data_IF_650966793558
#
_entry.id   IF_650966793558
#
_cell.length_a   1.000
_cell.length_b   1.000
_cell.length_c   1.000
_cell.angle_alpha   90.00
_cell.angle_beta   90.00
_cell.angle_gamma   90.00
#
_symmetry.space_group_name_H-M   'P 1'
#
loop_
_entity.id
_entity.type
_entity.pdbx_description
1 polymer ?
#
# COMPACT_ATOMS: atom_id res chain seq x y z
N UNK A 1 -25.58 25.53 33.17
CA UNK A 1 -24.17 25.49 32.45
C UNK A 1 -24.26 23.94 32.28
N UNK A 2 -24.08 23.61 31.08
CA UNK A 2 -23.77 21.84 30.25
C UNK A 2 -21.88 22.16 30.91
N UNK A 3 -21.33 21.29 31.77
CA UNK A 3 -19.45 21.03 30.92
C UNK A 3 -19.38 20.63 30.22
N UNK A 4 -18.26 21.43 29.16
CA UNK A 4 -17.63 21.31 27.88
C UNK A 4 -16.82 20.39 27.93
N UNK A 5 -16.84 18.96 27.85
CA UNK A 5 -15.98 18.15 27.46
C UNK A 5 -15.18 18.61 26.83
N UNK A 6 -13.56 18.10 26.90
CA UNK A 6 -12.74 18.53 26.23
C UNK A 6 -12.61 17.40 25.04
N UNK A 7 -11.94 18.76 23.68
CA UNK A 7 -12.23 17.83 22.49
C UNK A 7 -10.62 16.63 23.03
N UNK A 8 -10.74 15.40 22.44
CA UNK A 8 -9.58 14.53 22.48
C UNK A 8 -8.45 15.22 21.47
N UNK A 9 -7.79 15.68 21.36
CA UNK A 9 -7.10 15.95 20.99
C UNK A 9 -6.12 14.50 20.53
N UNK A 10 -6.60 13.95 19.33
CA UNK A 10 -6.15 12.85 19.01
C UNK A 10 -4.73 12.93 18.47
N UNK A 11 -3.68 13.03 18.90
CA UNK A 11 -2.33 12.66 18.50
C UNK A 11 -1.91 12.30 17.20
N UNK A 12 -2.49 12.75 16.28
CA UNK A 12 -1.73 11.89 14.49
C UNK A 12 -0.54 11.39 15.13
N UNK A 13 0.09 10.51 14.88
CA UNK A 13 1.13 9.41 14.44
C UNK A 13 1.62 10.32 13.58
N UNK A 14 2.88 10.54 13.22
CA UNK A 14 3.31 11.26 12.00
C UNK A 14 3.53 9.86 10.99
N UNK A 15 4.02 10.20 9.65
CA UNK A 15 4.41 9.41 9.09
C UNK A 15 5.93 8.79 9.21
N UNK A 16 6.54 7.69 9.29
CA UNK A 16 7.91 7.31 9.82
C UNK A 16 8.62 6.77 8.60
N UNK A 17 9.87 7.27 8.32
CA UNK A 17 10.99 6.61 6.97
C UNK A 17 11.03 4.80 7.66
N UNK A 18 11.05 4.31 7.13
CA UNK A 18 11.13 2.92 7.14
C UNK A 18 12.80 2.48 6.81
N UNK A 19 12.92 2.63 5.08
CA UNK A 19 14.45 2.71 4.47
C UNK A 19 14.37 4.01 3.71
N UNK A 20 16.18 4.09 3.33
CA UNK A 20 16.16 5.58 2.80
C UNK A 20 15.03 6.12 2.18
N UNK A 21 14.45 6.04 1.09
CA UNK A 21 13.56 6.38 0.41
C UNK A 21 12.10 6.10 0.31
N UNK A 22 11.91 5.51 1.46
CA UNK A 22 10.44 4.90 1.64
C UNK A 22 10.02 5.51 3.58
N UNK A 23 8.93 5.92 2.99
CA UNK A 23 7.93 6.28 4.66
C UNK A 23 6.36 5.62 4.57
N UNK A 24 6.36 5.72 6.22
CA UNK A 24 5.49 4.17 5.83
C UNK A 24 4.22 5.28 6.74
N UNK A 25 3.14 5.37 6.68
CA UNK A 25 2.07 5.65 7.07
C UNK A 25 1.62 5.35 8.52
N UNK A 26 0.81 6.03 9.42
CA UNK A 26 -0.46 4.85 10.50
C UNK A 26 -0.87 4.47 9.72
N UNK A 27 -1.86 3.30 11.01
CA UNK A 27 -2.75 3.04 10.24
C UNK A 27 -4.42 3.63 9.85
N UNK A 28 -4.87 4.08 8.67
CA UNK A 28 -5.90 4.36 8.34
C UNK A 28 -7.17 3.93 8.54
N UNK A 29 -8.41 4.68 8.85
CA UNK A 29 -9.69 3.78 9.67
C UNK A 29 -10.30 3.85 7.92
N UNK A 30 -10.06 4.37 7.33
CA UNK A 30 -10.97 4.56 5.63
C UNK A 30 -10.62 3.67 4.92
N UNK A 31 -9.12 2.86 5.50
CA UNK A 31 -8.82 1.67 4.65
C UNK A 31 -8.75 0.28 5.03
N UNK A 32 -9.64 0.45 6.62
CA UNK A 32 -9.81 -0.59 7.64
C UNK A 32 -8.57 -1.22 8.13
N UNK A 33 -8.14 -0.13 8.51
CA UNK A 33 -6.56 -0.12 9.52
C UNK A 33 -5.08 -0.25 8.20
N UNK A 34 -5.33 -0.14 7.39
CA UNK A 34 -4.06 -0.43 6.19
C UNK A 34 -3.48 0.64 6.69
N UNK A 35 -2.00 0.38 6.00
CA UNK A 35 -0.81 0.87 6.17
C UNK A 35 -0.27 1.13 5.06
N UNK A 36 0.10 2.68 4.59
CA UNK A 36 0.11 3.11 3.24
C UNK A 36 1.38 3.50 3.16
N UNK A 37 2.38 3.78 2.32
CA UNK A 37 3.32 3.74 1.54
C UNK A 37 3.63 4.87 0.69
N UNK A 38 5.20 5.74 1.04
CA UNK A 38 5.25 6.61 0.15
C UNK A 38 6.96 6.36 -0.28
N UNK A 39 7.49 6.16 -1.69
CA UNK A 39 9.00 6.70 -1.83
C UNK A 39 8.75 7.57 -3.08
N UNK A 40 9.68 8.26 -2.46
CA UNK A 40 10.52 9.48 -3.17
C UNK A 40 11.63 9.27 -4.20
N UNK A 41 11.94 9.63 -5.02
CA UNK A 41 11.85 9.15 -6.35
C UNK A 41 12.19 10.44 -7.47
N UNK A 42 12.99 10.42 -7.85
CA UNK A 42 14.03 11.23 -9.12
C UNK A 42 12.30 11.46 -9.88
N UNK A 43 12.29 9.85 -10.75
CA UNK A 43 11.43 9.95 -11.60
C UNK A 43 9.94 10.01 -11.49
N UNK A 44 9.74 10.83 -10.20
CA UNK A 44 8.65 10.75 -9.36
C UNK A 44 8.10 9.69 -8.68
N UNK A 45 7.36 10.70 -7.55
CA UNK A 45 7.20 10.03 -6.15
C UNK A 45 5.78 8.93 -6.49
N UNK A 46 5.69 7.91 -5.96
CA UNK A 46 4.53 6.93 -5.84
C UNK A 46 4.20 6.74 -4.35
N UNK A 47 2.74 7.50 -3.99
CA UNK A 47 2.18 6.54 -2.73
C UNK A 47 1.05 5.36 -3.28
N UNK A 48 1.61 4.74 -1.91
CA UNK A 48 1.03 3.31 -2.17
C UNK A 48 -0.08 2.55 -1.16
N UNK A 49 -1.58 2.69 -1.58
CA UNK A 49 -2.47 2.82 -0.94
C UNK A 49 -2.91 4.19 -0.29
N UNK A 50 -3.64 4.42 0.30
CA UNK A 50 -4.23 5.55 0.74
C UNK A 50 -4.22 5.88 2.35
N UNK A 51 -3.47 6.70 2.62
CA UNK A 51 -3.11 7.40 4.48
C UNK A 51 -4.29 8.02 4.43
N UNK A 52 -4.44 8.15 5.74
CA UNK A 52 -5.37 9.26 6.33
C UNK A 52 -5.11 10.24 5.85
N UNK A 53 -6.17 11.26 5.30
CA UNK A 53 -6.36 12.38 4.52
C UNK A 53 -6.53 13.45 5.44
N UNK A 54 -5.84 13.27 6.44
CA UNK A 54 -5.64 15.30 7.14
C UNK A 54 -4.44 16.02 6.89
N UNK A 55 -4.75 17.13 7.22
CA UNK A 55 -3.46 17.87 6.88
C UNK A 55 -1.61 17.80 7.00
N UNK A 56 -1.84 17.36 8.04
CA UNK A 56 -0.44 16.72 8.43
C UNK A 56 0.46 15.39 7.33
N UNK A 57 -0.68 14.63 6.96
CA UNK A 57 -0.12 13.55 5.79
C UNK A 57 -0.14 14.33 4.47
N UNK A 58 -1.09 15.67 4.11
CA UNK A 58 -1.11 16.12 2.84
C UNK A 58 0.26 17.13 3.09
N UNK A 59 0.24 17.81 3.90
CA UNK A 59 1.48 18.59 4.21
C UNK A 59 2.92 18.14 4.06
N UNK A 60 3.23 16.93 4.69
CA UNK A 60 4.37 15.92 4.26
C UNK A 60 4.01 15.72 2.93
N UNK A 61 3.50 14.86 2.26
CA UNK A 61 3.28 14.78 0.69
C UNK A 61 3.83 16.16 0.01
N UNK A 62 3.13 16.99 -0.15
CA UNK A 62 3.29 17.81 -0.67
C UNK A 62 4.93 18.88 -0.08
N UNK A 63 5.61 18.85 0.82
CA UNK A 63 6.83 19.12 0.94
C UNK A 63 7.86 18.09 1.04
N UNK A 64 7.63 16.73 0.28
CA UNK A 64 8.20 15.64 -0.71
C UNK A 64 8.24 15.81 -2.04
N UNK A 65 7.51 17.01 -2.47
CA UNK A 65 7.15 17.13 -3.67
C UNK A 65 5.77 16.53 -4.25
N UNK A 66 5.08 16.37 -3.73
CA UNK A 66 3.98 15.52 -4.17
C UNK A 66 3.97 13.92 -4.73
N UNK A 67 2.76 13.71 -5.19
CA UNK A 67 2.36 12.21 -5.73
C UNK A 67 1.96 12.21 -6.99
N UNK A 68 2.68 11.78 -7.93
CA UNK A 68 2.93 11.40 -9.53
C UNK A 68 2.13 10.38 -9.36
N UNK A 69 2.24 9.26 -8.76
CA UNK A 69 1.38 7.72 -8.46
C UNK A 69 0.96 7.51 -7.58
N UNK A 70 -0.43 7.05 -7.77
CA UNK A 70 -1.41 6.80 -6.56
C UNK A 70 -1.10 5.07 -7.36
N UNK A 71 -0.77 4.25 -6.75
CA UNK A 71 -0.90 2.77 -6.42
C UNK A 71 -1.94 2.04 -5.30
N UNK A 72 -3.13 1.54 -5.77
CA UNK A 72 -4.26 0.61 -5.11
C UNK A 72 -3.86 -0.56 -5.39
N UNK A 73 -3.53 -1.09 -4.14
CA UNK A 73 -3.24 -2.49 -3.88
C UNK A 73 -4.53 -3.03 -4.18
N UNK A 74 -5.89 -3.14 -3.92
CA UNK A 74 -6.36 -3.57 -3.42
C UNK A 74 -7.88 -2.94 -3.05
N UNK A 75 -9.12 -2.88 -3.53
CA UNK A 75 -10.20 -2.65 -3.43
C UNK A 75 -11.08 -2.08 -2.19
N UNK A 76 -10.32 -2.65 -0.76
CA UNK A 76 -10.45 -1.78 0.66
C UNK A 76 -9.30 -1.17 0.93
N UNK A 77 -8.06 -0.53 -0.15
CA UNK A 77 -7.18 0.30 0.51
C UNK A 77 -7.57 1.54 -0.50
N UNK A 78 -8.57 1.80 -1.41
CA UNK A 78 -9.43 2.81 -2.22
C UNK A 78 -9.11 4.08 -1.11
N UNK A 79 -9.52 4.13 -0.12
CA UNK A 79 -9.65 5.32 1.28
C UNK A 79 -10.12 6.63 0.46
N UNK A 80 -9.27 7.50 0.45
CA UNK A 80 -9.85 9.00 -0.21
C UNK A 80 -8.96 9.41 -1.48
N UNK A 81 -8.48 8.66 -2.35
CA UNK A 81 -7.97 8.33 -3.78
C UNK A 81 -8.57 9.47 -4.53
N UNK A 82 -10.11 9.83 -4.42
CA UNK A 82 -10.35 11.17 -5.75
C UNK A 82 -10.05 12.17 -5.04
N UNK A 83 -9.93 12.84 -3.45
CA UNK A 83 -9.23 13.82 -2.93
C UNK A 83 -7.90 14.08 -3.27
N UNK A 84 -7.03 12.66 -3.12
CA UNK A 84 -4.80 12.54 -3.31
C UNK A 84 -5.27 13.16 -5.17
N UNK A 85 -6.17 12.60 -5.85
CA UNK A 85 -5.85 12.80 -7.34
C UNK A 85 -6.42 14.50 -7.00
N UNK A 86 -7.69 14.96 -6.86
CA UNK A 86 -8.14 16.46 -7.16
C UNK A 86 -6.50 16.87 -6.47
N UNK A 87 -6.32 16.75 -5.18
CA UNK A 87 -4.66 17.70 -4.72
C UNK A 87 -3.45 17.83 -5.88
N UNK A 88 -3.20 16.46 -5.64
CA UNK A 88 -1.70 16.50 -6.54
C UNK A 88 -2.04 16.10 -8.16
N UNK A 89 -3.00 16.07 -8.80
CA UNK A 89 -3.06 15.90 -10.10
C UNK A 89 -2.83 14.07 -10.16
N UNK A 90 -2.41 13.22 -9.48
CA UNK A 90 -1.80 12.26 -10.08
C UNK A 90 -2.16 10.99 -10.55
N UNK A 91 -1.59 10.34 -11.47
CA UNK A 91 -2.25 9.19 -11.84
C UNK A 91 -2.63 7.96 -10.82
N UNK A 92 -4.35 7.44 -10.96
CA UNK A 92 -4.09 6.24 -9.97
C UNK A 92 -4.20 5.04 -10.62
N UNK A 93 -3.47 3.95 -10.19
CA UNK A 93 -2.84 2.79 -10.34
C UNK A 93 -3.66 1.65 -10.01
N UNK A 94 -4.45 1.05 -10.49
CA UNK A 94 -5.37 0.27 -10.24
C UNK A 94 -5.85 -1.02 -10.91
N UNK A 95 -6.03 -2.40 -10.51
CA UNK A 95 -6.15 -3.42 -11.32
C UNK A 95 -7.49 -3.38 -12.00
N UNK A 96 -7.80 -3.68 -12.93
CA UNK A 96 -8.57 -3.13 -13.96
C UNK A 96 -10.01 -4.31 -13.27
N UNK A 97 -10.18 -5.45 -12.99
CA UNK A 97 -11.27 -5.61 -12.26
C UNK A 97 -11.85 -4.70 -10.74
N UNK A 98 -10.91 -3.91 -10.47
CA UNK A 98 -11.45 -3.11 -9.28
C UNK A 98 -11.60 -1.79 -10.08
N UNK A 99 -10.95 -1.29 -11.10
CA UNK A 99 -11.60 0.28 -11.94
C UNK A 99 -12.41 1.00 -11.71
N UNK A 100 -13.61 -0.03 -12.11
CA UNK A 100 -15.06 0.62 -11.79
C UNK A 100 -15.71 1.10 -10.25
N UNK A 101 -14.73 1.10 -9.51
CA UNK A 101 -14.99 1.54 -8.14
C UNK A 101 -14.35 2.86 -7.54
N UNK A 102 -13.95 3.76 -8.96
CA UNK A 102 -13.40 4.86 -8.89
C UNK A 102 -13.90 5.60 -10.30
N UNK A 103 -15.53 6.02 -10.03
CA UNK A 103 -16.26 6.46 -11.21
C UNK A 103 -15.86 8.18 -10.83
N UNK A 104 -15.46 8.60 -12.03
CA UNK A 104 -14.92 10.18 -12.27
C UNK A 104 -13.64 10.53 -11.97
N UNK A 105 -12.63 9.49 -11.47
CA UNK A 105 -11.07 9.56 -11.62
C UNK A 105 -10.37 9.31 -12.67
N UNK A 106 -8.95 9.43 -13.00
CA UNK A 106 -8.47 9.30 -13.72
C UNK A 106 -7.66 8.11 -13.41
N UNK A 107 -8.11 7.00 -13.80
CA UNK A 107 -7.85 5.43 -13.69
C UNK A 107 -6.61 5.23 -14.73
N UNK A 108 -5.25 5.00 -14.79
CA UNK A 108 -5.00 3.36 -15.64
C UNK A 108 -5.35 2.22 -15.11
N UNK A 109 -6.20 1.54 -15.50
CA UNK A 109 -6.29 0.25 -15.49
C UNK A 109 -5.31 -0.97 -15.67
N UNK A 110 -4.85 -1.92 -14.66
CA UNK A 110 -3.77 -2.49 -14.95
C UNK A 110 -4.25 -4.16 -15.31
N UNK A 111 -3.91 -4.74 -16.13
CA UNK A 111 -4.55 -5.84 -15.81
C UNK A 111 -3.46 -6.89 -15.40
N UNK A 112 -2.73 -8.17 -15.89
CA UNK A 112 -1.87 -9.31 -15.08
C UNK A 112 -0.62 -8.73 -14.76
N UNK A 113 0.15 -7.59 -15.31
CA UNK A 113 1.48 -7.38 -15.09
C UNK A 113 1.52 -5.46 -15.63
N UNK A 114 2.41 -4.82 -14.73
CA UNK A 114 2.55 -3.47 -15.46
C UNK A 114 3.93 -2.68 -14.71
N UNK A 115 4.28 -2.34 -15.99
CA UNK A 115 5.77 -1.71 -15.90
C UNK A 115 6.02 -0.08 -15.56
N UNK A 116 5.86 0.09 -14.23
CA UNK A 116 5.60 2.16 -14.39
C UNK A 116 6.78 2.59 -15.27
N UNK A 117 7.96 2.03 -14.61
CA UNK A 117 9.72 1.90 -15.12
C UNK A 117 10.35 1.05 -14.64
N UNK A 118 11.87 1.06 -14.75
CA UNK A 118 12.92 0.44 -14.93
C UNK A 118 12.55 -0.20 -13.40
N UNK A 119 12.21 0.58 -12.46
CA UNK A 119 12.67 0.18 -10.97
C UNK A 119 11.29 -0.08 -10.34
N UNK A 120 10.32 0.02 -11.00
CA UNK A 120 8.93 -0.23 -10.26
C UNK A 120 7.81 -1.14 -11.46
N UNK A 121 7.44 -2.15 -10.75
CA UNK A 121 6.65 -3.50 -11.52
C UNK A 121 5.12 -3.67 -10.85
N UNK A 122 3.95 -3.45 -11.19
CA UNK A 122 3.13 -3.75 -10.51
C UNK A 122 3.02 -5.63 -10.98
N UNK A 123 2.07 -6.65 -10.62
CA UNK A 123 1.76 -7.65 -9.97
C UNK A 123 0.44 -8.02 -10.14
N UNK A 124 -0.51 -8.56 -10.74
CA UNK A 124 -1.95 -9.13 -10.03
C UNK A 124 -1.02 -10.32 -9.45
N UNK A 125 -1.42 -10.08 -8.35
CA UNK A 125 -1.66 -11.18 -7.05
C UNK A 125 -3.25 -11.72 -6.53
N UNK A 126 -4.23 -12.12 -7.62
CA UNK A 126 -5.82 -12.46 -7.01
C UNK A 126 -5.83 -13.35 -6.10
N UNK A 127 -6.97 -13.08 -5.19
CA UNK A 127 -7.29 -13.58 -4.09
C UNK A 127 -7.81 -13.22 -2.70
N UNK A 128 -7.12 -12.45 -2.32
CA UNK A 128 -8.15 -11.68 -1.71
C UNK A 128 -8.99 -10.51 -2.10
N UNK A 129 -8.77 -10.15 -2.61
CA UNK A 129 -9.67 -9.61 -3.81
C UNK A 129 -9.20 -9.68 -5.41
N UNK A 130 -10.63 -9.74 -6.08
CA UNK A 130 -10.41 -9.61 -7.91
C UNK A 130 -9.52 -8.99 -8.23
N UNK A 131 -8.86 -8.00 -7.91
CA UNK A 131 -8.05 -6.89 -7.93
C UNK A 131 -7.25 -6.58 -6.99
N UNK A 132 -6.56 -8.07 -6.57
CA UNK A 132 -5.25 -7.66 -5.10
C UNK A 132 -3.79 -7.49 -6.18
N UNK A 133 -2.93 -6.65 -5.79
CA UNK A 133 -2.25 -6.63 -6.73
C UNK A 133 -0.87 -6.32 -6.24
N UNK A 134 0.12 -6.85 -5.96
CA UNK A 134 1.46 -6.21 -5.42
C UNK A 134 2.21 -5.30 -6.09
N UNK A 135 3.04 -4.25 -5.45
CA UNK A 135 3.73 -3.43 -6.08
C UNK A 135 5.36 -4.07 -5.54
N UNK A 136 6.32 -4.53 -6.81
CA UNK A 136 7.55 -4.26 -7.04
C UNK A 136 8.72 -3.43 -7.19
N UNK A 137 9.33 -2.68 -6.25
CA UNK A 137 10.59 -1.86 -6.28
C UNK A 137 11.79 -2.26 -6.34
N UNK A 138 12.76 -2.34 -7.54
CA UNK A 138 13.87 -2.78 -7.52
C UNK A 138 14.62 -1.86 -7.14
N UNK A 139 14.79 -1.99 -5.87
CA UNK A 139 15.84 -0.75 -4.76
C UNK A 139 16.27 -1.96 -3.53
N UNK A 140 17.24 -1.42 -3.03
CA UNK A 140 17.83 -1.20 -1.70
C UNK A 140 17.61 -3.26 -1.35
N UNK A 141 18.05 -4.07 -2.23
CA UNK A 141 17.58 -5.35 -2.32
C UNK A 141 16.44 -6.43 -3.08
N UNK A 142 15.19 -5.16 -3.13
CA UNK A 142 14.33 -5.40 -3.99
C UNK A 142 13.76 -5.24 -2.44
N UNK A 143 11.73 -4.86 -2.97
CA UNK A 143 10.98 -4.30 -2.13
C UNK A 143 9.32 -4.73 -2.37
N UNK A 144 8.23 -5.52 -2.12
CA UNK A 144 7.63 -6.50 -1.83
C UNK A 144 6.68 -5.28 -1.45
N UNK A 145 5.96 -4.42 -1.87
CA UNK A 145 4.31 -4.10 -1.08
C UNK A 145 3.14 -4.75 -1.61
N UNK A 146 2.54 -5.42 -0.59
CA UNK A 146 1.80 -6.79 -0.77
C UNK A 146 0.47 -6.10 -0.47
N UNK A 147 0.02 -5.06 0.02
CA UNK A 147 -1.29 -4.45 0.92
C UNK A 147 -1.64 -5.85 1.95
N UNK A 148 -3.02 -6.30 1.16
CA UNK A 148 -3.62 -7.32 2.10
C UNK A 148 -3.20 -9.19 1.47
N UNK A 149 -2.31 -9.51 0.32
CA UNK A 149 -2.19 -10.37 -0.20
C UNK A 149 -1.38 -11.62 0.96
N UNK A 150 -0.16 -10.91 1.22
CA UNK A 150 0.56 -11.18 2.46
C UNK A 150 0.89 -10.18 3.79
N UNK A 151 0.40 -10.51 5.08
CA UNK A 151 0.69 -9.75 6.11
C UNK A 151 1.60 -10.59 6.88
N UNK A 152 2.17 -9.82 8.14
CA UNK A 152 2.84 -10.85 9.20
C UNK A 152 1.95 -10.94 10.07
N UNK A 153 2.58 -12.60 10.60
CA UNK A 153 2.33 -13.50 11.68
C UNK A 153 2.63 -12.57 13.19
N UNK A 154 2.40 -13.35 14.10
CA UNK A 154 2.99 -13.25 15.14
C UNK A 154 4.48 -13.26 15.47
N UNK A 155 5.18 -13.99 14.58
CA UNK A 155 6.51 -14.20 14.81
C UNK A 155 7.41 -13.16 13.40
N UNK A 156 6.60 -12.60 13.19
CA UNK A 156 7.10 -11.34 11.79
C UNK A 156 6.81 -12.00 10.66
N UNK A 157 6.83 -13.89 10.53
CA UNK A 157 6.79 -13.73 9.24
C UNK A 157 5.66 -13.93 7.92
N UNK A 158 6.00 -13.24 6.86
CA UNK A 158 4.89 -12.96 6.18
C UNK A 158 3.78 -14.50 5.53
N UNK A 159 2.30 -14.42 5.98
CA UNK A 159 1.48 -15.48 5.85
C UNK A 159 0.41 -14.69 4.56
N UNK A 160 -0.40 -15.33 4.00
CA UNK A 160 -1.60 -15.52 3.26
C UNK A 160 -2.65 -15.03 4.49
N UNK A 161 -3.29 -14.16 3.96
CA UNK A 161 -4.80 -13.33 4.96
C UNK A 161 -5.62 -13.89 4.76
N UNK A 162 -6.05 -15.06 5.69
CA UNK A 162 -7.58 -15.46 5.25
C UNK A 162 -8.87 -14.91 6.21
N UNK A 163 -9.87 -14.10 5.46
CA UNK A 163 -10.46 -13.75 6.46
C UNK A 163 -12.16 -14.05 5.83
N UNK A 164 -12.93 -13.68 6.12
CA UNK A 164 -14.40 -14.11 5.28
C UNK A 164 -14.80 -13.33 4.50
N UNK A 165 -14.29 -12.49 4.01
CA UNK A 165 -13.65 -11.39 3.10
C UNK A 165 -13.04 -12.00 2.08
N UNK A 166 -12.23 -12.95 2.16
CA UNK A 166 -11.23 -13.64 1.33
C UNK A 166 -12.27 -13.47 -0.14
N UNK A 167 -12.02 -13.21 -1.27
CA UNK A 167 -12.41 -13.21 -2.65
C UNK A 167 -12.36 -15.19 -2.65
N UNK A 168 -10.79 -15.40 -2.82
CA UNK A 168 -10.78 -16.79 -3.53
C UNK A 168 -9.53 -17.06 -3.03
N UNK A 169 -9.84 -17.99 -1.82
CA UNK A 169 -8.45 -18.82 -1.08
C UNK A 169 -7.52 -19.40 -1.97
N UNK A 170 -7.87 -20.52 -2.76
CA UNK A 170 -7.29 -20.58 -3.64
C UNK A 170 -6.29 -20.08 -5.09
N UNK A 171 -7.18 -18.82 -5.36
CA UNK A 171 -6.21 -17.97 -5.83
C UNK A 171 -5.03 -17.72 -5.58
N UNK A 172 -4.96 -16.92 -4.10
CA UNK A 172 -4.14 -16.59 -2.96
C UNK A 172 -3.29 -17.59 -2.95
N UNK A 173 -3.53 -18.58 -2.74
CA UNK A 173 -2.49 -19.63 -2.51
C UNK A 173 -1.78 -19.79 -3.84
N UNK A 174 -2.34 -20.01 -5.24
CA UNK A 174 -1.55 -19.87 -6.22
C UNK A 174 -0.35 -18.49 -6.94
N UNK A 175 -1.57 -17.72 -6.37
CA UNK A 175 -0.71 -16.01 -6.63
C UNK A 175 0.61 -16.11 -5.85
N UNK A 176 0.75 -16.69 -4.38
CA UNK A 176 1.86 -16.48 -3.56
C UNK A 176 2.87 -17.82 -4.09
N UNK A 177 2.20 -18.54 -4.80
CA UNK A 177 3.45 -19.57 -5.47
C UNK A 177 4.40 -18.89 -6.73
N UNK A 178 3.62 -18.17 -7.35
CA UNK A 178 4.10 -17.75 -8.19
C UNK A 178 5.05 -16.40 -8.09
N UNK A 179 4.55 -15.92 -6.56
CA UNK A 179 5.78 -14.78 -6.23
C UNK A 179 6.79 -15.54 -5.52
N UNK A 180 6.65 -16.74 -5.12
CA UNK A 180 7.88 -17.55 -4.77
C UNK A 180 8.74 -18.14 -5.78
N UNK A 181 8.51 -18.15 -7.18
CA UNK A 181 8.90 -18.64 -8.43
C UNK A 181 9.56 -17.24 -9.09
N UNK A 182 9.11 -15.95 -8.98
CA UNK A 182 9.37 -14.40 -9.56
C UNK A 182 10.91 -14.61 -8.72
N UNK A 183 10.65 -14.54 -7.53
CA UNK A 183 11.18 -14.07 -6.26
C UNK A 183 12.60 -14.88 -5.95
N UNK A 184 14.07 -14.38 -5.37
CA UNK A 184 15.07 -15.19 -4.84
C UNK A 184 15.05 -14.46 -3.58
N UNK A 185 15.98 -14.82 -2.53
CA UNK A 185 16.86 -14.07 -1.60
C UNK A 185 17.84 -12.96 -2.24
N UNK A 186 18.14 -13.18 -3.48
CA UNK A 186 18.78 -12.25 -4.25
C UNK A 186 18.13 -10.86 -4.35
N UNK A 187 16.60 -10.96 -4.94
CA UNK A 187 15.74 -9.91 -5.66
C UNK A 187 14.83 -9.59 -4.62
N UNK A 188 14.29 -10.28 -3.36
CA UNK A 188 13.30 -9.37 -2.33
C UNK A 188 14.09 -9.42 -1.31
N UNK A 189 14.53 -8.85 -0.66
CA UNK A 189 14.77 -8.37 0.44
C UNK A 189 13.41 -8.22 1.72
N UNK A 190 12.78 -6.89 1.56
CA UNK A 190 11.71 -6.33 1.91
C UNK A 190 10.35 -6.54 1.48
N UNK A 191 9.63 -7.28 3.09
CA UNK A 191 8.19 -6.89 2.38
C UNK A 191 7.36 -6.38 3.22
N UNK A 192 7.06 -5.32 2.47
CA UNK A 192 5.70 -4.28 2.72
C UNK A 192 4.30 -4.81 3.02
N UNK A 193 3.75 -4.85 4.41
CA UNK A 193 2.70 -5.33 4.36
C UNK A 193 1.61 -4.37 4.78
N UNK A 194 -0.05 -4.31 3.69
CA UNK A 194 -0.97 -2.93 3.89
C UNK A 194 -1.83 -3.56 5.10
N UNK A 195 -1.16 -4.27 5.90
CA UNK A 195 -2.44 -4.96 7.26
C UNK A 195 -1.23 -5.64 8.42
N UNK A 196 -1.83 -5.53 9.95
CA UNK A 196 -1.47 -6.73 10.41
C UNK A 196 0.07 -5.81 11.02
N UNK A 197 0.29 -5.28 10.63
CA UNK A 197 1.84 -4.13 10.89
C UNK A 197 1.95 -3.75 12.32
N UNK A 198 1.24 -3.82 13.11
CA UNK A 198 1.38 -3.80 14.71
C UNK A 198 2.43 -5.07 14.62
N UNK A 199 2.04 -6.62 14.72
CA UNK A 199 2.87 -7.14 14.71
C UNK A 199 4.52 -6.82 14.45
N UNK A 200 5.09 -6.01 13.80
CA UNK A 200 5.94 -5.46 13.19
C UNK A 200 6.53 -4.08 14.32
N UNK A 201 6.06 -4.52 15.40
CA UNK A 201 6.42 -3.16 16.95
C UNK A 201 7.06 -1.57 16.12
N UNK A 202 6.40 -1.34 14.95
CA UNK A 202 6.80 -0.07 14.46
C UNK A 202 7.71 0.30 13.12
N UNK A 203 8.57 -1.17 13.08
CA UNK A 203 9.10 -1.45 11.95
C UNK A 203 8.58 -1.45 10.78
N UNK A 204 7.54 -1.54 10.41
CA UNK A 204 5.93 -1.32 9.26
C UNK A 204 6.91 -2.62 7.62
N UNK A 205 7.97 -3.32 8.30
CA UNK A 205 8.34 -4.30 7.26
C UNK A 205 9.00 -5.53 7.73
N UNK A 206 9.17 -6.44 7.03
CA UNK A 206 9.60 -7.39 7.30
C UNK A 206 10.81 -7.67 6.21
N UNK A 207 12.08 -7.89 6.90
CA UNK A 207 13.03 -8.06 6.59
C UNK A 207 13.49 -9.86 6.94
N UNK A 208 14.59 -9.69 5.47
CA UNK A 208 15.02 -11.42 5.02
C UNK A 208 13.56 -12.17 4.61
N UNK A 209 13.09 -11.31 3.63
CA UNK A 209 11.87 -12.16 3.20
C UNK A 209 11.84 -13.31 2.28
#
# INVERSE_FOLDING_TARGET
>A
MCPSFPQSHHTHKPPRTILNSITAFPPNRDTLGGTAYFIVRNEGNILIDCPAWDKNNQDFLESKGGVRWLFISHRGAIGKSAEIQKTFGCEILIQEQEAYLLPGSKVTAISEKFTIDSGLQVIWTPGHSPGSSCLYYNSEGGILFTGRHLVPNREKEPVPLRTSKTFHWHRQIKSIKTLLETFTDQTLQYICPGANTGFLRGERLIDNA
#
